data_IF_771748542746
#
_entry.id   IF_771748542746
#
_cell.length_a   1.000
_cell.length_b   1.000
_cell.length_c   1.000
_cell.angle_alpha   90.00
_cell.angle_beta   90.00
_cell.angle_gamma   90.00
#
_symmetry.space_group_name_H-M   'P 1'
#
loop_
_entity.id
_entity.type
_entity.pdbx_description
1 polymer ?
#
# COMPACT_ATOMS: atom_id res chain seq x y z
N UNK A 1 7.52 -22.21 4.77
CA UNK A 1 6.69 -20.77 4.71
C UNK A 1 5.73 -20.56 3.92
N UNK A 2 4.26 -20.38 4.31
CA UNK A 2 2.56 -20.56 3.47
C UNK A 2 2.69 -19.78 2.23
N UNK A 3 1.80 -19.98 1.44
CA UNK A 3 1.85 -19.28 -0.37
C UNK A 3 1.46 -17.96 0.53
N UNK A 4 0.69 -17.77 1.16
CA UNK A 4 0.09 -16.22 1.78
C UNK A 4 1.50 -15.70 1.89
N UNK A 5 2.11 -15.88 2.78
CA UNK A 5 3.18 -15.14 3.61
C UNK A 5 4.07 -14.87 2.16
N UNK A 6 4.25 -15.35 1.52
CA UNK A 6 5.17 -15.85 0.13
C UNK A 6 4.48 -14.36 -0.49
N UNK A 7 3.26 -14.67 -0.80
CA UNK A 7 2.32 -13.33 -1.62
C UNK A 7 2.56 -12.44 -0.70
N UNK A 8 2.63 -12.22 0.41
CA UNK A 8 2.41 -10.73 0.79
C UNK A 8 3.90 -10.36 1.30
N UNK A 9 4.94 -10.97 1.34
CA UNK A 9 6.04 -10.31 0.74
C UNK A 9 6.61 -10.37 -0.59
N UNK A 10 6.01 -10.71 -1.83
CA UNK A 10 6.32 -10.21 -2.87
C UNK A 10 5.28 -8.80 -3.11
N UNK A 11 3.97 -8.75 -2.22
CA UNK A 11 3.29 -7.60 -2.36
C UNK A 11 3.94 -6.08 -1.91
N UNK A 12 4.49 -6.56 -0.92
CA UNK A 12 4.97 -5.59 -0.04
C UNK A 12 6.23 -4.97 -1.26
N UNK A 13 7.19 -5.94 -1.45
CA UNK A 13 8.17 -5.56 -2.50
C UNK A 13 7.79 -4.53 -3.63
N UNK A 14 6.65 -4.92 -4.00
CA UNK A 14 6.05 -4.68 -5.40
C UNK A 14 5.28 -2.75 -4.94
N UNK A 15 5.03 -3.01 -3.92
CA UNK A 15 4.30 -1.60 -3.18
C UNK A 15 5.53 -0.72 -2.76
N UNK A 16 7.02 -0.91 -2.26
CA UNK A 16 7.95 -0.58 -2.20
C UNK A 16 8.49 0.25 -3.25
N UNK A 17 8.63 -0.26 -4.18
CA UNK A 17 9.38 -0.02 -5.74
C UNK A 17 8.07 0.72 -6.32
N UNK A 18 7.27 0.75 -6.13
CA UNK A 18 6.01 1.95 -6.68
C UNK A 18 6.57 3.34 -5.53
N UNK A 19 6.87 3.11 -4.43
CA UNK A 19 7.17 4.11 -3.04
C UNK A 19 8.08 4.71 -3.37
N UNK A 20 9.21 4.20 -3.44
CA UNK A 20 10.74 4.21 -3.58
C UNK A 20 10.94 5.78 -4.08
N UNK A 21 10.47 5.78 -6.17
CA UNK A 21 10.25 7.15 -6.88
C UNK A 21 9.77 8.21 -6.30
N UNK A 22 8.50 8.15 -5.17
CA UNK A 22 8.08 9.10 -4.76
C UNK A 22 8.03 9.71 -3.86
N UNK A 23 9.01 8.78 -3.05
CA UNK A 23 9.68 9.26 -1.75
C UNK A 23 10.29 11.03 -1.76
N UNK A 24 9.80 11.50 -1.46
CA UNK A 24 10.58 13.04 -0.91
C UNK A 24 11.57 12.80 0.25
N UNK A 25 12.90 12.85 0.41
CA UNK A 25 13.41 13.20 1.18
C UNK A 25 13.38 13.90 2.09
N UNK A 26 13.04 13.87 3.62
CA UNK A 26 12.71 14.56 5.22
C UNK A 26 12.49 15.38 5.23
N UNK A 27 12.01 16.76 4.08
CA UNK A 27 11.84 17.94 4.48
C UNK A 27 10.92 18.28 2.89
N UNK A 28 10.75 17.39 1.78
CA UNK A 28 10.37 18.32 0.80
C UNK A 28 8.88 17.50 0.45
N UNK A 29 8.52 18.01 -0.58
CA UNK A 29 6.91 17.93 -0.80
C UNK A 29 6.91 16.64 -1.70
N UNK A 30 5.77 15.51 -0.92
CA UNK A 30 6.37 13.92 -1.86
C UNK A 30 5.98 12.96 -0.77
N UNK A 31 5.31 11.69 -1.28
CA UNK A 31 5.60 10.86 -0.34
C UNK A 31 6.63 10.06 0.67
N UNK A 32 6.20 10.36 2.27
CA UNK A 32 7.06 10.56 3.04
C UNK A 32 7.02 9.25 4.18
N UNK A 33 6.03 8.71 4.22
CA UNK A 33 6.14 7.36 5.05
C UNK A 33 5.28 6.58 4.14
N UNK A 34 5.37 4.95 4.64
CA UNK A 34 4.83 4.16 3.93
C UNK A 34 4.36 2.98 5.41
N UNK A 35 3.30 2.44 5.40
CA UNK A 35 3.17 1.40 6.42
C UNK A 35 1.92 0.51 5.76
N UNK A 36 1.97 -1.09 6.66
CA UNK A 36 1.62 -1.88 5.92
C UNK A 36 0.64 -2.52 7.09
N UNK A 37 -0.40 -1.90 7.49
CA UNK A 37 -1.23 -3.04 8.21
C UNK A 37 -1.88 -3.82 7.83
N UNK A 38 -2.38 -5.12 9.28
CA UNK A 38 -3.02 -6.35 8.96
C UNK A 38 -4.01 -5.91 10.74
N UNK A 39 -4.67 -6.24 10.18
CA UNK A 39 -6.24 -6.04 11.48
C UNK A 39 -6.89 -6.89 11.71
N UNK A 40 -7.26 -8.09 13.22
CA UNK A 40 -8.49 -8.80 12.63
C UNK A 40 -9.06 -8.69 14.14
N UNK A 41 -9.19 -7.47 14.72
CA UNK A 41 -9.67 -7.04 16.22
C UNK A 41 -11.10 -6.92 15.73
N UNK A 42 -11.39 -6.45 14.35
CA UNK A 42 -13.08 -6.55 14.49
C UNK A 42 -13.76 -8.32 13.75
N UNK A 43 -13.05 -9.12 14.01
CA UNK A 43 -13.40 -10.39 13.31
C UNK A 43 -13.55 -11.05 12.09
N UNK A 44 -13.28 -9.83 11.48
CA UNK A 44 -13.13 -9.93 9.95
C UNK A 44 -11.27 -9.26 9.91
N UNK A 45 -10.56 -10.00 9.31
CA UNK A 45 -8.96 -9.60 8.86
C UNK A 45 -9.00 -9.02 7.72
N UNK A 46 -8.44 -8.07 7.93
CA UNK A 46 -8.19 -7.22 7.10
C UNK A 46 -6.83 -6.87 6.69
N UNK A 47 -5.97 -6.66 5.22
CA UNK A 47 -4.97 -6.11 5.42
C UNK A 47 -5.01 -5.06 4.29
N UNK A 48 -4.04 -4.18 4.69
CA UNK A 48 -4.00 -2.38 4.00
C UNK A 48 -2.90 -2.07 3.95
N UNK A 49 -2.73 -1.01 3.16
CA UNK A 49 -0.81 -0.10 2.70
C UNK A 49 -2.06 1.29 3.22
N UNK A 50 -1.14 2.07 3.67
CA UNK A 50 -1.05 3.46 4.07
C UNK A 50 0.22 4.21 3.50
N UNK A 51 0.04 4.97 2.39
CA UNK A 51 0.90 6.01 2.47
C UNK A 51 0.69 7.40 2.94
N UNK A 52 1.61 8.41 3.06
CA UNK A 52 2.08 9.65 3.60
C UNK A 52 2.18 10.94 2.35
N UNK A 53 0.94 11.60 2.14
CA UNK A 53 2.23 12.40 1.05
C UNK A 53 2.08 13.96 1.63
N UNK A 54 2.89 14.68 1.84
CA UNK A 54 3.55 16.14 2.98
C UNK A 54 3.50 17.30 1.88
N UNK A 55 2.62 18.43 1.52
CA UNK A 55 2.69 18.64 0.82
C UNK A 55 3.98 19.94 1.14
N UNK A 56 4.27 20.95 0.06
CA UNK A 56 5.68 21.77 0.37
C UNK A 56 5.34 23.20 1.88
N UNK A 57 4.10 23.11 1.88
CA UNK A 57 3.34 23.84 3.35
C UNK A 57 3.68 23.50 4.64
N UNK A 58 4.20 21.72 4.16
CA UNK A 58 4.00 21.01 5.70
C UNK A 58 3.13 20.13 6.19
N UNK A 59 1.68 20.22 5.63
CA UNK A 59 0.93 19.47 6.03
C UNK A 59 0.93 18.26 4.90
N UNK A 60 0.44 17.36 6.18
CA UNK A 60 0.51 15.81 5.55
C UNK A 60 -0.60 14.96 5.67
N UNK A 61 -1.00 14.19 4.85
CA UNK A 61 -2.70 13.73 4.35
C UNK A 61 -2.32 12.19 4.59
N UNK A 62 -3.06 11.29 5.40
CA UNK A 62 -2.50 9.61 4.91
C UNK A 62 -3.83 9.12 4.10
N UNK A 63 -3.39 8.42 2.85
CA UNK A 63 -4.42 7.94 2.13
C UNK A 63 -4.31 6.36 2.45
N UNK A 64 -5.18 5.57 2.93
CA UNK A 64 -5.08 3.95 3.04
C UNK A 64 -6.02 3.34 1.99
N UNK A 65 -5.05 2.09 1.70
CA UNK A 65 -5.87 0.95 0.84
C UNK A 65 -6.05 -0.01 1.30
N UNK A 66 -6.84 -0.38 1.55
CA UNK A 66 -7.18 -1.66 2.67
C UNK A 66 -8.68 -2.74 2.07
N UNK A 67 -8.52 -4.07 2.01
CA UNK A 67 -9.25 -4.74 1.77
C UNK A 67 -10.15 -6.08 2.70
N UNK A 68 -11.17 -6.69 3.11
CA UNK A 68 -11.36 -7.86 3.44
C UNK A 68 -10.49 -9.03 3.21
N UNK A 69 -10.10 -9.55 3.89
CA UNK A 69 -9.44 -11.24 3.61
C UNK A 69 -10.08 -11.98 3.24
N UNK A 70 -10.12 -12.63 2.26
CA UNK A 70 -10.70 -13.85 1.92
C UNK A 70 -10.13 -15.40 2.70
N UNK A 71 -11.63 -15.76 2.82
CA UNK A 71 -11.28 -17.34 4.29
C UNK A 71 -10.69 -18.55 3.26
N UNK A 72 -10.94 -18.09 1.76
CA UNK A 72 -10.28 -18.47 0.71
C UNK A 72 -9.15 -18.65 0.63
N UNK A 73 -7.69 -19.07 0.22
CA UNK A 73 -6.22 -18.47 0.11
C UNK A 73 -6.15 -18.44 -1.11
N UNK A 74 -6.68 -19.26 -2.27
CA UNK A 74 -6.50 -18.29 -4.02
C UNK A 74 -7.07 -16.72 -3.89
N UNK A 75 -7.96 -16.76 -3.19
CA UNK A 75 -8.67 -15.39 -3.50
C UNK A 75 -8.18 -14.48 -2.82
N UNK A 76 -7.18 -14.81 -1.30
CA UNK A 76 -6.59 -13.81 -0.68
C UNK A 76 -4.79 -13.53 -1.49
N UNK A 77 -4.46 -14.95 -2.03
CA UNK A 77 -3.42 -14.13 -2.55
C UNK A 77 -3.45 -13.15 -3.85
N UNK A 78 -4.68 -13.61 -4.86
CA UNK A 78 -5.08 -12.67 -5.62
C UNK A 78 -5.44 -11.34 -5.87
N UNK A 79 -5.91 -11.30 -4.04
CA UNK A 79 -6.70 -9.63 -3.83
C UNK A 79 -5.15 -9.03 -3.83
N UNK A 80 -4.18 -9.99 -2.37
CA UNK A 80 -2.56 -8.95 -2.31
C UNK A 80 -1.99 -8.68 -3.91
N UNK A 81 -2.07 -9.87 -5.16
CA UNK A 81 -1.43 -8.92 -6.12
C UNK A 81 -2.46 -7.91 -6.50
N UNK A 82 -3.81 -7.98 -6.46
CA UNK A 82 -4.63 -6.82 -7.03
C UNK A 82 -4.48 -5.53 -5.78
N UNK A 83 -4.18 -5.39 -4.40
CA UNK A 83 -3.71 -4.52 -3.28
C UNK A 83 -2.56 -3.87 -4.38
N UNK A 84 -1.12 -4.23 -4.68
CA UNK A 84 -0.12 -4.10 -4.91
C UNK A 84 -0.82 -2.89 -6.63
N UNK A 85 -1.34 -3.90 -7.23
CA UNK A 85 -1.81 -3.12 -8.49
C UNK A 85 -2.44 -1.63 -8.37
N UNK A 86 -3.86 -1.89 -6.97
CA UNK A 86 -4.04 -0.56 -6.69
C UNK A 86 -3.51 0.15 -5.97
N UNK A 87 -2.48 -0.14 -5.48
CA UNK A 87 -1.58 0.92 -4.94
C UNK A 87 -0.57 1.49 -6.48
N UNK A 88 -0.28 1.17 -6.96
CA UNK A 88 0.28 1.79 -8.10
C UNK A 88 -0.42 2.65 -8.65
N UNK A 89 -1.62 2.13 -9.18
CA UNK A 89 -2.50 3.14 -9.89
C UNK A 89 -2.81 4.29 -8.63
N UNK A 90 -3.18 4.45 -7.77
CA UNK A 90 -3.38 5.39 -6.75
C UNK A 90 -2.11 6.14 -6.98
N UNK A 91 -0.94 5.96 -6.71
CA UNK A 91 0.20 6.47 -6.71
C UNK A 91 0.55 7.24 -7.96
N UNK A 92 0.60 6.59 -8.77
CA UNK A 92 0.64 7.44 -10.38
C UNK A 92 -0.76 8.84 -10.25
N UNK A 93 -1.92 8.26 -9.92
CA UNK A 93 -2.77 9.98 -9.82
C UNK A 93 -2.59 10.56 -9.08
N UNK A 94 -1.96 10.14 -7.50
CA UNK A 94 -1.63 10.83 -6.37
C UNK A 94 -0.19 12.17 -6.79
N UNK A 95 0.71 11.29 -7.89
CA UNK A 95 1.74 12.20 -8.22
C UNK A 95 2.00 12.65 -10.08
N UNK A 96 0.33 12.70 -10.28
CA UNK A 96 0.16 13.50 -11.78
C UNK A 96 0.62 12.09 -12.92
N UNK A 97 0.87 10.95 -12.85
CA UNK A 97 1.76 10.54 -13.61
C UNK A 97 0.65 9.73 -14.30
N UNK A 98 0.62 9.63 -15.48
CA UNK A 98 -0.56 8.54 -16.61
C UNK A 98 -0.28 7.16 -16.31
N UNK A 99 -1.71 6.58 -16.08
CA UNK A 99 -1.76 5.10 -15.23
C UNK A 99 -1.52 4.32 -16.30
#
# INVERSE_FOLDING_TARGET
MSAIAEAWERTKRAVVEVYRPHAAPNAGAGLHSLRFKRDNASGEETVGIAVFLRTGDGTSTEYEFSCVVPTNEELYIRMLDSLAEGFRTSVDRLMGLPS
#
